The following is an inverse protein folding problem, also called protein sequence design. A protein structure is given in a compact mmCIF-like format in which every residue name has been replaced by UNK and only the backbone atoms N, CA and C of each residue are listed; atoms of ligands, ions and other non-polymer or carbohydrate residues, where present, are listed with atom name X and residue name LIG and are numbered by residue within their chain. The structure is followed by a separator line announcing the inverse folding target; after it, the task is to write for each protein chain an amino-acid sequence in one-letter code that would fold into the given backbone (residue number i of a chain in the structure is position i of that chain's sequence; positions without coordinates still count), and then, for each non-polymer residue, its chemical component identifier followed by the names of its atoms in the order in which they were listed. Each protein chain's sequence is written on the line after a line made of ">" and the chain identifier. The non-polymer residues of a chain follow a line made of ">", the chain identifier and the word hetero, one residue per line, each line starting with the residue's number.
data_IF_661149733585
#
_entry.id   IF_661149733585
#
_cell.length_a   1.000
_cell.length_b   1.000
_cell.length_c   1.000
_cell.angle_alpha   90.00
_cell.angle_beta   90.00
_cell.angle_gamma   90.00
#
_symmetry.space_group_name_H-M   'P 1'
#
loop_
_entity.id
_entity.type
_entity.pdbx_description
1 polymer ?
#
# COMPACT_ATOMS: atom_id res chain seq x y z
N UNK A 1 32.69 30.51 26.24
CA UNK A 1 31.48 31.14 25.31
C UNK A 1 31.27 31.15 24.11
N UNK A 2 29.61 30.61 24.42
CA UNK A 2 29.23 30.20 23.14
C UNK A 2 28.74 31.58 21.99
N UNK A 3 28.48 31.29 21.30
CA UNK A 3 27.50 32.52 20.03
C UNK A 3 26.07 32.41 20.25
N UNK A 4 25.57 33.62 20.72
CA UNK A 4 23.88 33.32 20.71
C UNK A 4 23.34 32.96 19.35
N UNK A 5 22.08 32.10 19.49
CA UNK A 5 21.39 31.15 18.51
C UNK A 5 20.59 32.56 18.10
N UNK A 6 20.51 32.55 16.24
CA UNK A 6 19.89 33.60 15.69
C UNK A 6 18.21 33.35 15.67
N UNK A 7 17.26 34.10 15.56
CA UNK A 7 15.93 34.57 16.26
C UNK A 7 15.57 33.88 15.30
N UNK A 8 14.03 32.97 15.75
CA UNK A 8 13.27 32.49 14.84
C UNK A 8 12.58 32.80 13.95
N UNK A 9 12.89 32.79 12.85
CA UNK A 9 11.54 32.69 11.65
C UNK A 9 10.54 32.28 11.65
N UNK A 10 9.59 32.73 12.53
CA UNK A 10 8.47 32.44 12.14
C UNK A 10 7.77 32.33 10.80
N UNK A 11 7.69 31.65 9.92
CA UNK A 11 6.87 31.81 8.76
C UNK A 11 5.72 31.90 9.04
N UNK A 12 4.82 32.92 8.72
CA UNK A 12 3.52 33.31 8.85
C UNK A 12 2.78 31.95 7.86
N UNK A 13 1.45 31.65 7.64
CA UNK A 13 0.82 31.19 7.10
C UNK A 13 -0.02 31.72 5.67
N UNK A 14 0.42 31.16 4.70
CA UNK A 14 -0.26 32.28 3.25
C UNK A 14 -1.42 31.94 3.59
N UNK A 15 -2.38 32.65 3.54
CA UNK A 15 -3.63 32.97 3.09
C UNK A 15 -4.47 32.23 1.61
N UNK A 16 -5.00 30.97 2.11
CA UNK A 16 -5.27 30.32 0.89
C UNK A 16 -6.74 30.96 -0.11
N UNK A 17 -6.70 31.79 -1.16
CA UNK A 17 -7.87 31.77 -1.84
C UNK A 17 -8.82 31.19 -2.14
N UNK A 18 -9.87 31.77 -1.82
CA UNK A 18 -10.85 31.53 -1.60
C UNK A 18 -11.29 30.77 -3.01
N UNK A 19 -11.90 29.86 -3.62
CA UNK A 19 -12.35 29.12 -4.90
C UNK A 19 -13.42 30.23 -5.18
N UNK A 20 -13.70 30.18 -6.58
CA UNK A 20 -15.00 31.12 -6.99
C UNK A 20 -16.66 30.37 -7.27
N UNK A 21 -17.20 31.16 -6.84
CA UNK A 21 -19.10 30.55 -7.23
C UNK A 21 -18.90 29.84 -7.79
N UNK A 22 -19.45 28.73 -8.25
CA UNK A 22 -20.30 28.22 -9.60
C UNK A 22 -20.83 28.66 -10.01
N UNK A 23 -21.18 29.18 -11.57
CA UNK A 23 -21.83 29.10 -12.12
C UNK A 23 -23.81 28.41 -11.93
N UNK A 24 -24.82 28.84 -11.51
CA UNK A 24 -25.91 29.15 -12.85
C UNK A 24 -26.78 27.65 -12.79
N UNK A 25 -27.80 27.56 -11.94
CA UNK A 25 -28.87 26.66 -11.90
C UNK A 25 -29.10 26.63 -13.62
N UNK A 26 -29.42 25.30 -13.89
CA UNK A 26 -29.98 24.85 -15.69
C UNK A 26 -31.29 24.78 -15.16
N UNK A 27 -31.47 25.88 -15.90
CA UNK A 27 -33.42 25.44 -16.50
C UNK A 27 -33.02 24.59 -17.20
N UNK A 28 -34.15 23.50 -16.72
CA UNK A 28 -34.57 22.08 -17.77
C UNK A 28 -35.98 22.54 -17.46
N UNK A 29 -36.50 23.21 -19.60
CA UNK A 29 -37.25 22.98 -20.06
C UNK A 29 -38.13 21.90 -19.94
N UNK A 30 -39.51 22.44 -20.24
CA UNK A 30 -40.64 21.25 -20.58
C UNK A 30 -40.44 20.30 -21.36
N UNK A 31 -40.73 19.19 -21.50
CA UNK A 31 -41.70 18.39 -22.37
C UNK A 31 -40.88 17.03 -23.16
N UNK A 32 -41.32 15.89 -22.60
CA UNK A 32 -40.91 14.86 -23.26
C UNK A 32 -41.59 13.32 -22.36
N UNK A 33 -42.28 13.33 -22.56
CA UNK A 33 -43.07 11.61 -22.46
C UNK A 33 -41.91 10.39 -22.37
N UNK A 34 -42.06 10.03 -20.59
CA UNK A 34 -42.63 8.32 -20.75
C UNK A 34 -41.07 7.93 -20.75
N UNK A 35 -40.52 7.67 -19.99
CA UNK A 35 -39.41 6.69 -19.06
C UNK A 35 -40.15 6.28 -17.73
N UNK A 36 -40.77 4.78 -17.94
CA UNK A 36 -40.82 4.42 -16.67
C UNK A 36 -40.33 4.17 -15.64
N UNK A 37 -40.44 4.96 -14.60
CA UNK A 37 -39.68 4.73 -13.37
C UNK A 37 -39.34 3.05 -12.77
N UNK A 38 -37.85 3.04 -12.79
CA UNK A 38 -36.95 2.02 -12.31
C UNK A 38 -37.35 2.20 -11.08
N UNK A 39 -38.20 1.79 -10.06
CA UNK A 39 -38.34 1.45 -8.20
C UNK A 39 -36.70 2.01 -8.53
N UNK A 40 -36.08 3.58 -7.60
CA UNK A 40 -34.95 2.78 -7.49
C UNK A 40 -34.42 2.67 -5.85
N UNK A 41 -34.62 1.31 -5.71
CA UNK A 41 -34.51 0.55 -4.50
C UNK A 41 -33.51 1.39 -3.80
N UNK A 42 -33.94 2.35 -2.75
CA UNK A 42 -33.10 2.83 -1.69
C UNK A 42 -32.89 1.63 -0.58
N UNK A 43 -32.17 1.01 -1.11
CA UNK A 43 -31.38 0.42 -0.09
C UNK A 43 -30.83 0.90 0.87
N UNK A 44 -31.00 0.94 2.15
CA UNK A 44 -30.39 1.42 3.24
C UNK A 44 -29.20 0.51 3.69
N UNK A 45 -28.19 1.30 4.12
CA UNK A 45 -26.91 1.04 4.69
C UNK A 45 -27.19 -0.55 5.36
N UNK A 46 -27.95 -1.08 5.85
CA UNK A 46 -28.45 -1.75 7.08
C UNK A 46 -28.63 -3.08 6.05
N UNK A 47 -29.44 -2.46 4.73
CA UNK A 47 -29.85 -4.18 4.16
C UNK A 47 -28.63 -4.67 3.36
N UNK A 48 -27.62 -3.39 2.59
CA UNK A 48 -26.33 -3.84 2.77
C UNK A 48 -25.45 -4.44 3.16
N UNK A 49 -25.71 -4.53 4.81
CA UNK A 49 -24.77 -5.03 5.25
C UNK A 49 -25.05 -6.59 5.51
N UNK A 50 -26.88 -6.58 6.08
CA UNK A 50 -27.95 -7.93 5.46
C UNK A 50 -27.30 -8.99 4.04
N UNK A 51 -27.23 -7.74 3.51
CA UNK A 51 -27.57 -8.71 2.58
C UNK A 51 -25.93 -9.14 2.41
N UNK A 52 -24.64 -8.27 2.57
CA UNK A 52 -23.26 -8.88 2.14
C UNK A 52 -23.11 -9.83 3.80
N UNK A 53 -23.59 -9.79 5.09
CA UNK A 53 -23.69 -10.83 5.87
C UNK A 53 -24.41 -12.63 5.43
N UNK A 54 -24.94 -12.35 4.40
CA UNK A 54 -26.14 -13.37 3.67
C UNK A 54 -25.29 -14.27 2.98
N UNK A 55 -24.42 -13.43 1.90
CA UNK A 55 -23.76 -13.62 1.11
C UNK A 55 -22.41 -14.22 1.47
N UNK A 56 -22.11 -14.36 2.94
CA UNK A 56 -20.82 -15.44 3.27
C UNK A 56 -19.86 -13.84 3.26
N UNK A 57 -20.22 -13.00 2.46
CA UNK A 57 -18.85 -11.44 3.03
C UNK A 57 -18.96 -10.79 4.56
N UNK A 58 -19.00 -11.86 5.44
CA UNK A 58 -18.51 -11.04 7.00
C UNK A 58 -17.55 -10.28 6.17
N UNK A 59 -16.61 -9.61 7.69
CA UNK A 59 -15.25 -8.73 7.35
C UNK A 59 -14.34 -9.90 7.29
N UNK A 60 -13.56 -10.33 6.14
CA UNK A 60 -12.95 -11.57 6.26
C UNK A 60 -11.49 -10.42 6.82
N UNK A 61 -10.94 -11.31 7.27
CA UNK A 61 -9.61 -11.56 8.17
C UNK A 61 -8.59 -11.17 7.26
N UNK A 62 -8.08 -10.14 7.48
CA UNK A 62 -6.95 -9.85 5.82
C UNK A 62 -6.00 -10.57 5.73
N UNK A 63 -5.97 -11.85 6.51
CA UNK A 63 -4.55 -13.20 6.23
C UNK A 63 -5.98 -14.03 5.04
N UNK A 64 -7.24 -14.00 5.63
CA UNK A 64 -8.21 -14.62 4.38
C UNK A 64 -8.52 -14.16 2.80
N UNK A 65 -8.16 -12.43 2.97
CA UNK A 65 -8.39 -11.69 1.81
C UNK A 65 -7.02 -12.29 1.35
N UNK A 66 -6.09 -12.42 1.80
CA UNK A 66 -4.86 -12.62 1.14
C UNK A 66 -4.36 -14.20 0.33
N UNK A 67 -4.86 -15.28 1.41
CA UNK A 67 -4.74 -16.31 0.90
C UNK A 67 -5.59 -16.61 -0.59
N UNK A 68 -7.25 -15.70 -0.54
CA UNK A 68 -8.20 -15.99 -1.40
C UNK A 68 -6.91 -15.27 -2.81
N UNK A 69 -6.22 -14.14 -2.58
CA UNK A 69 -5.53 -13.57 -3.87
C UNK A 69 -4.46 -14.12 -4.60
N UNK A 70 -3.67 -14.99 -3.34
CA UNK A 70 -2.35 -15.39 -3.93
C UNK A 70 -2.53 -17.10 -4.28
N UNK A 71 -4.18 -17.55 -3.90
CA UNK A 71 -4.73 -18.49 -4.79
C UNK A 71 -5.05 -19.02 -6.18
N UNK A 72 -5.58 -17.23 -6.27
CA UNK A 72 -5.85 -17.39 -7.85
C UNK A 72 -4.70 -17.45 -8.95
N UNK A 73 -3.38 -17.00 -7.93
CA UNK A 73 -2.40 -16.75 -8.90
C UNK A 73 -1.14 -18.06 -8.75
N UNK A 74 -2.08 -19.20 -8.40
CA UNK A 74 -1.00 -20.23 -7.88
C UNK A 74 0.29 -20.01 -6.68
N UNK A 75 -0.11 -18.71 -5.77
CA UNK A 75 0.50 -18.66 -4.29
C UNK A 75 -0.17 -19.12 -3.14
N UNK A 76 1.17 -19.47 -2.37
CA UNK A 76 0.12 -20.12 -0.58
C UNK A 76 1.15 -19.17 0.48
N UNK A 77 0.42 -19.01 0.75
CA UNK A 77 1.18 -18.49 2.51
C UNK A 77 1.68 -19.65 3.31
N UNK A 78 2.99 -19.09 3.52
CA UNK A 78 3.83 -19.92 3.89
C UNK A 78 4.25 -18.94 5.31
N UNK A 79 4.04 -19.76 6.63
CA UNK A 79 4.18 -19.47 8.25
C UNK A 79 5.84 -19.33 8.37
N UNK A 80 6.37 -18.27 9.03
CA UNK A 80 7.72 -18.47 9.34
C UNK A 80 7.90 -17.69 10.88
N UNK A 81 8.84 -17.99 11.19
CA UNK A 81 9.61 -17.86 12.71
C UNK A 81 9.01 -16.27 12.84
N UNK A 82 8.15 -16.37 14.05
CA UNK A 82 8.39 -14.86 14.55
C UNK A 82 9.38 -14.24 15.27
N UNK A 83 10.48 -15.04 15.00
CA UNK A 83 11.51 -14.60 15.74
C UNK A 83 12.53 -12.86 15.79
N UNK A 84 11.80 -11.99 15.53
CA UNK A 84 11.69 -10.79 14.95
C UNK A 84 13.14 -11.19 13.73
N UNK A 85 13.29 -11.92 13.08
CA UNK A 85 13.89 -11.97 11.69
C UNK A 85 13.35 -12.59 10.77
N UNK A 86 11.83 -12.53 10.61
CA UNK A 86 10.45 -13.22 9.83
C UNK A 86 10.94 -12.83 8.68
N UNK A 87 11.02 -11.35 8.16
CA UNK A 87 11.22 -11.27 7.20
C UNK A 87 12.12 -11.85 6.10
N UNK A 88 13.05 -11.99 7.14
CA UNK A 88 14.43 -12.99 6.56
C UNK A 88 14.54 -14.48 6.03
N UNK A 89 13.56 -14.95 6.77
CA UNK A 89 13.11 -15.87 6.66
C UNK A 89 12.60 -16.47 5.76
N UNK A 90 11.16 -15.43 5.47
CA UNK A 90 10.35 -15.47 3.99
C UNK A 90 11.83 -15.40 3.04
N UNK A 91 12.39 -14.19 2.85
CA UNK A 91 13.37 -14.13 1.79
C UNK A 91 14.62 -15.54 1.39
N UNK A 92 14.45 -16.40 2.75
CA UNK A 92 15.92 -17.56 2.75
C UNK A 92 15.08 -18.52 2.40
N UNK A 93 13.79 -18.80 2.04
CA UNK A 93 12.56 -19.60 1.95
C UNK A 93 12.31 -19.48 0.43
N UNK A 94 12.47 -18.45 0.23
CA UNK A 94 12.27 -17.90 -1.35
C UNK A 94 13.29 -18.49 -2.41
N UNK A 95 14.54 -18.39 -1.87
CA UNK A 95 15.87 -18.27 -2.40
C UNK A 95 16.22 -19.87 -2.72
N UNK A 96 16.01 -20.19 -1.28
CA UNK A 96 15.91 -21.95 -1.32
C UNK A 96 14.74 -22.67 -2.82
N UNK A 97 13.77 -21.92 -3.06
CA UNK A 97 12.74 -22.00 -3.67
C UNK A 97 13.40 -22.25 -5.30
N UNK A 98 14.07 -21.64 -5.40
CA UNK A 98 15.24 -21.23 -6.53
C UNK A 98 16.36 -21.24 -6.85
N UNK A 99 16.52 -22.73 -6.03
CA UNK A 99 18.13 -23.35 -6.10
C UNK A 99 19.48 -22.53 -5.43
N UNK A 100 18.55 -21.65 -4.99
CA UNK A 100 20.00 -20.41 -3.88
C UNK A 100 20.54 -20.58 -2.40
N UNK A 101 21.03 -22.00 -1.77
CA UNK A 101 20.95 -22.48 -0.96
C UNK A 101 21.86 -21.92 0.03
N UNK A 102 21.69 -22.44 1.36
CA UNK A 102 23.37 -22.13 2.35
C UNK A 102 23.06 -20.29 3.44
N UNK A 103 21.80 -19.93 2.83
CA UNK A 103 21.27 -18.61 3.64
C UNK A 103 20.49 -18.93 4.60
N UNK A 104 21.13 -18.50 6.26
CA UNK A 104 19.90 -18.36 7.32
C UNK A 104 19.55 -17.18 7.13
N UNK A 105 18.95 -16.74 8.12
CA UNK A 105 18.02 -15.65 8.25
C UNK A 105 18.96 -14.55 8.83
N UNK A 106 19.60 -15.00 10.35
CA UNK A 106 20.73 -14.04 10.51
C UNK A 106 21.87 -13.92 9.15
N UNK A 107 22.53 -14.64 8.36
CA UNK A 107 23.52 -14.48 7.71
C UNK A 107 22.92 -13.66 6.63
N UNK A 108 21.88 -13.18 6.31
CA UNK A 108 20.72 -12.73 5.43
C UNK A 108 20.83 -11.28 5.75
N UNK A 109 20.24 -10.85 7.37
CA UNK A 109 20.37 -9.58 7.38
C UNK A 109 21.48 -8.95 8.13
N UNK A 110 22.64 -10.00 8.47
CA UNK A 110 23.79 -9.29 8.13
C UNK A 110 24.67 -9.03 7.40
N UNK A 111 24.36 -9.22 6.11
CA UNK A 111 24.50 -9.45 5.03
C UNK A 111 23.76 -7.87 4.58
N UNK A 112 22.47 -7.83 4.71
CA UNK A 112 21.44 -6.46 3.98
C UNK A 112 22.14 -5.61 4.84
N UNK A 113 22.48 -5.27 6.69
CA UNK A 113 22.33 -4.72 7.14
C UNK A 113 24.09 -4.14 7.12
N UNK A 114 25.16 -4.69 6.06
CA UNK A 114 26.58 -4.24 5.41
C UNK A 114 26.21 -3.51 4.59
N UNK A 115 25.83 -4.13 3.63
CA UNK A 115 25.32 -3.43 2.39
C UNK A 115 24.52 -2.00 2.23
N UNK A 116 23.72 -2.07 3.60
CA UNK A 116 23.17 -0.71 3.80
C UNK A 116 24.08 0.37 4.17
N UNK A 117 25.36 -0.56 5.17
CA UNK A 117 26.13 0.83 6.07
C UNK A 117 27.04 1.32 4.49
N UNK A 118 27.64 0.43 3.94
CA UNK A 118 27.99 0.81 2.70
C UNK A 118 27.24 1.64 1.37
N UNK A 119 26.07 1.74 1.31
CA UNK A 119 25.39 2.36 0.20
C UNK A 119 24.74 3.32 0.95
N UNK A 120 24.59 3.47 2.35
CA UNK A 120 23.71 4.57 3.09
C UNK A 120 23.15 5.90 2.70
N UNK A 121 24.26 6.31 1.69
CA UNK A 121 24.25 7.63 1.03
C UNK A 121 23.48 7.54 -0.48
N UNK A 122 23.20 6.33 -0.87
CA UNK A 122 22.92 6.04 -2.31
C UNK A 122 21.50 6.44 -2.25
N UNK A 123 21.09 6.83 -3.46
CA UNK A 123 19.60 7.31 -3.31
C UNK A 123 19.15 5.79 -4.05
N UNK A 124 18.09 5.34 -3.26
CA UNK A 124 17.43 3.92 -2.94
C UNK A 124 16.68 3.74 -4.89
N UNK A 125 16.90 4.69 -5.27
CA UNK A 125 15.38 5.03 -6.46
C UNK A 125 16.82 5.71 -7.52
N UNK A 126 17.97 5.57 -7.48
CA UNK A 126 18.92 5.72 -8.81
C UNK A 126 18.87 4.70 -9.80
N UNK A 127 17.35 3.72 -9.95
CA UNK A 127 17.52 2.58 -10.95
C UNK A 127 18.76 1.43 -11.68
N UNK A 128 19.91 1.51 -10.21
CA UNK A 128 21.21 1.04 -10.37
C UNK A 128 20.95 -0.07 -9.38
N UNK A 129 20.10 -0.30 -8.91
CA UNK A 129 20.31 -1.31 -7.16
C UNK A 129 19.90 -2.56 -7.90
N UNK A 130 20.61 -3.67 -7.88
CA UNK A 130 20.44 -4.81 -8.56
C UNK A 130 21.30 -5.06 -10.18
N UNK A 131 21.98 -3.88 -9.94
CA UNK A 131 22.93 -4.42 -11.76
C UNK A 131 24.18 -4.77 -10.81
N UNK A 132 24.09 -5.98 -11.79
CA UNK A 132 25.58 -6.91 -11.13
C UNK A 132 26.54 -6.58 -12.82
N UNK A 133 27.79 -6.11 -12.18
CA UNK A 133 28.76 -5.91 -12.98
C UNK A 133 29.22 -6.97 -13.55
N UNK A 134 28.50 -7.81 -14.04
CA UNK A 134 29.17 -8.91 -15.23
C UNK A 134 29.50 -8.50 -16.32
N UNK A 135 30.61 -7.81 -16.39
CA UNK A 135 31.49 -7.66 -17.85
C UNK A 135 31.97 -8.80 -18.34
N UNK A 136 31.46 -9.61 -19.04
CA UNK A 136 32.03 -10.13 -19.79
C UNK A 136 33.42 -9.68 -20.63
#
# INVERSE_FOLDING_TARGET
>A
MLPPDPPGMHAAPAAVPAAPPTPGRGSWGEGGRGLREVPRVRQTSAEIKSQRERIGLGPQDARSRLSRHLGLRGFKIKDVPGDNNCQFHALTDQLEQLGISGWSAISMRKKTVQWLRENGSRAMDDGSVGESSRAA
#
